data_IF_605460345067
#
_entry.id   IF_605460345067
#
_cell.length_a   1.000
_cell.length_b   1.000
_cell.length_c   1.000
_cell.angle_alpha   90.00
_cell.angle_beta   90.00
_cell.angle_gamma   90.00
#
_symmetry.space_group_name_H-M   'P 1'
#
loop_
_entity.id
_entity.type
_entity.pdbx_description
1 polymer ?
#
# COMPACT_ATOMS: atom_id res chain seq x y z
N UNK A 1 20.38 31.29 -10.87
CA UNK A 1 18.54 30.94 -9.83
C UNK A 1 18.73 29.80 -10.92
N UNK A 2 18.73 28.73 -10.63
CA UNK A 2 18.64 26.92 -10.91
C UNK A 2 19.17 26.21 -10.18
N UNK A 3 17.88 25.43 -9.23
CA UNK A 3 18.07 24.59 -8.31
C UNK A 3 17.08 23.56 -8.69
N UNK A 4 17.07 22.77 -9.15
CA UNK A 4 16.56 21.62 -9.01
C UNK A 4 16.74 20.34 -9.89
N UNK A 5 17.48 19.13 -9.85
CA UNK A 5 18.26 18.76 -10.26
C UNK A 5 19.11 16.89 -9.33
N UNK A 6 19.27 17.23 -8.04
CA UNK A 6 19.80 16.40 -7.11
C UNK A 6 18.99 15.01 -6.15
N UNK A 7 17.45 14.89 -6.17
CA UNK A 7 16.67 14.73 -5.60
C UNK A 7 16.31 12.89 -6.02
N UNK A 8 16.75 12.94 -7.70
CA UNK A 8 16.43 11.76 -8.40
C UNK A 8 17.60 10.61 -8.84
N UNK A 9 18.86 11.30 -7.87
CA UNK A 9 20.03 10.18 -8.39
C UNK A 9 20.02 9.26 -6.64
N UNK A 10 19.28 9.68 -5.57
CA UNK A 10 19.75 8.86 -4.47
C UNK A 10 18.76 7.84 -4.43
N UNK A 11 17.38 7.63 -4.82
CA UNK A 11 16.91 6.56 -4.76
C UNK A 11 17.10 5.35 -5.44
N UNK A 12 18.14 5.43 -6.57
CA UNK A 12 18.18 4.50 -7.15
C UNK A 12 19.58 3.21 -6.80
N UNK A 13 20.08 4.15 -5.55
CA UNK A 13 21.14 3.09 -4.88
C UNK A 13 20.85 2.46 -3.69
N UNK A 14 19.96 2.70 -3.39
CA UNK A 14 19.20 1.91 -1.98
C UNK A 14 18.80 0.57 -2.30
N UNK A 15 18.23 -0.06 -3.68
CA UNK A 15 18.36 -1.06 -4.54
C UNK A 15 19.38 -2.40 -4.15
N UNK A 16 20.11 -1.78 -4.59
CA UNK A 16 21.47 -2.59 -4.58
C UNK A 16 22.51 -3.12 -3.45
N UNK A 17 22.30 -2.83 -2.29
CA UNK A 17 22.73 -3.11 -1.28
C UNK A 17 23.23 -4.57 -0.10
N UNK A 18 21.24 -5.14 -0.30
CA UNK A 18 21.19 -5.96 -0.28
C UNK A 18 21.20 -7.75 -0.80
N UNK A 19 22.35 -7.76 -1.21
CA UNK A 19 23.02 -8.79 -2.09
C UNK A 19 24.81 -8.95 -2.05
N UNK A 20 25.05 -9.73 -0.94
CA UNK A 20 26.97 -9.76 -1.37
C UNK A 20 26.62 -11.58 -1.02
N UNK A 21 26.82 -12.28 -1.40
CA UNK A 21 27.87 -13.12 -1.48
C UNK A 21 27.96 -13.99 -3.00
N UNK A 22 29.12 -13.89 -3.70
CA UNK A 22 29.66 -14.60 -4.65
C UNK A 22 30.33 -13.88 -5.42
N UNK A 23 32.05 -14.03 -5.28
CA UNK A 23 32.75 -13.41 -6.33
C UNK A 23 33.39 -13.86 -7.60
N UNK A 24 33.38 -12.86 -8.20
CA UNK A 24 34.74 -13.13 -9.10
C UNK A 24 35.71 -11.92 -9.88
N UNK A 25 36.52 -11.62 -9.61
CA UNK A 25 37.11 -9.98 -9.78
C UNK A 25 37.48 -10.56 -11.12
N UNK A 26 37.77 -9.36 -12.52
CA UNK A 26 38.71 -9.01 -13.10
C UNK A 26 38.27 -7.19 -13.77
N UNK A 27 39.10 -6.48 -13.90
CA UNK A 27 39.32 -5.47 -14.88
C UNK A 27 38.63 -4.32 -14.11
N UNK A 28 39.30 -3.05 -13.79
CA UNK A 28 39.56 -2.01 -14.24
C UNK A 28 40.47 -0.76 -13.57
N UNK A 29 41.42 -0.38 -14.39
CA UNK A 29 42.30 0.59 -14.07
C UNK A 29 41.90 2.09 -14.60
N UNK A 30 42.32 3.01 -14.06
CA UNK A 30 41.67 3.79 -13.64
C UNK A 30 41.66 4.89 -14.72
N UNK A 31 40.97 6.13 -13.94
CA UNK A 31 40.99 7.38 -14.31
C UNK A 31 40.92 8.60 -12.90
N UNK A 32 41.79 9.12 -12.77
CA UNK A 32 42.38 10.54 -11.59
C UNK A 32 41.83 11.68 -12.59
N UNK A 33 41.52 12.70 -11.79
CA UNK A 33 41.74 13.55 -11.44
C UNK A 33 40.80 14.90 -11.48
N UNK A 34 40.54 15.48 -9.94
CA UNK A 34 40.47 16.78 -9.58
C UNK A 34 39.77 16.77 -8.24
N UNK A 35 41.55 16.98 -7.40
CA UNK A 35 41.68 17.12 -6.03
C UNK A 35 40.46 18.23 -5.49
N UNK A 36 40.18 19.37 -6.30
CA UNK A 36 39.86 20.50 -5.79
C UNK A 36 38.34 20.31 -5.81
N UNK A 37 37.68 19.37 -6.32
CA UNK A 37 36.36 19.19 -6.82
C UNK A 37 35.81 18.43 -5.67
N UNK A 38 37.07 17.35 -5.50
CA UNK A 38 36.30 16.67 -4.31
C UNK A 38 36.04 16.83 -2.71
N UNK A 39 37.19 18.41 -2.88
CA UNK A 39 37.12 18.88 -1.29
C UNK A 39 36.16 19.67 -1.06
N UNK A 40 35.30 20.65 -2.53
CA UNK A 40 33.99 21.14 -2.19
C UNK A 40 32.53 20.14 -2.31
N UNK A 41 32.85 18.79 -2.78
CA UNK A 41 31.92 18.26 -2.47
C UNK A 41 31.83 17.13 -1.12
N UNK A 42 32.77 17.04 -0.42
CA UNK A 42 32.92 16.64 0.72
C UNK A 42 32.69 17.62 1.86
N UNK A 43 32.77 18.69 1.76
CA UNK A 43 32.56 20.02 2.64
C UNK A 43 31.12 20.20 2.07
N UNK A 44 30.25 19.73 0.81
CA UNK A 44 28.71 20.31 0.69
C UNK A 44 27.92 18.65 0.74
N UNK A 45 28.48 18.13 1.38
CA UNK A 45 27.65 16.18 2.04
C UNK A 45 27.87 16.67 3.91
N UNK A 46 29.08 17.21 4.01
CA UNK A 46 29.59 17.23 5.68
C UNK A 46 28.03 18.47 5.95
N UNK A 47 27.72 19.16 4.97
CA UNK A 47 26.95 20.05 5.24
C UNK A 47 25.15 19.88 5.56
N UNK A 48 25.02 18.85 4.44
CA UNK A 48 23.64 18.06 4.42
C UNK A 48 23.65 17.23 5.59
N UNK A 49 24.25 16.98 5.91
CA UNK A 49 24.40 15.38 7.25
C UNK A 49 23.79 16.11 8.83
N UNK A 50 23.37 17.56 8.88
CA UNK A 50 23.25 18.44 10.04
C UNK A 50 22.19 19.22 9.98
N UNK A 51 21.09 18.53 8.91
CA UNK A 51 19.55 18.71 9.16
C UNK A 51 19.01 17.92 10.45
N UNK A 52 18.08 18.59 11.58
CA UNK A 52 17.68 17.73 12.27
C UNK A 52 16.34 17.18 11.57
N UNK A 53 15.87 17.56 10.45
CA UNK A 53 15.17 16.52 9.97
C UNK A 53 15.83 15.21 9.35
N UNK A 54 17.02 15.46 8.78
CA UNK A 54 17.64 14.22 8.69
C UNK A 54 17.88 12.53 10.09
N UNK A 55 17.87 13.50 10.91
CA UNK A 55 18.29 12.41 12.40
C UNK A 55 17.09 12.03 12.05
N UNK A 56 15.96 13.10 12.12
CA UNK A 56 14.27 12.48 12.47
C UNK A 56 14.22 11.39 11.40
N UNK A 57 14.29 11.75 10.43
CA UNK A 57 13.97 11.03 8.97
C UNK A 57 14.29 9.13 9.46
N UNK A 58 16.32 9.16 9.75
CA UNK A 58 17.23 8.14 10.18
C UNK A 58 16.08 7.58 11.48
N UNK A 59 15.71 8.37 12.27
CA UNK A 59 15.03 7.85 13.62
C UNK A 59 13.28 6.97 13.08
N UNK A 60 12.81 7.42 12.58
CA UNK A 60 11.71 6.85 11.80
C UNK A 60 12.02 5.40 10.83
N UNK A 61 13.38 5.59 10.39
CA UNK A 61 13.88 4.05 9.17
C UNK A 61 14.58 3.10 9.91
N UNK A 62 14.62 3.28 10.97
CA UNK A 62 15.19 2.34 12.26
C UNK A 62 14.10 1.14 12.23
N UNK A 63 14.82 -0.17 11.90
CA UNK A 63 13.92 -1.31 12.30
C UNK A 63 13.74 -1.95 13.48
N UNK A 64 12.87 -2.27 14.12
CA UNK A 64 12.26 -2.45 15.25
C UNK A 64 12.83 -4.12 16.07
N UNK A 65 13.06 -3.75 17.20
CA UNK A 65 13.76 -4.90 17.87
C UNK A 65 12.62 -5.10 18.36
N UNK A 66 12.54 -6.92 17.87
CA UNK A 66 11.60 -7.74 18.51
C UNK A 66 11.67 -8.06 19.64
N UNK A 67 11.75 -7.49 20.97
CA UNK A 67 11.94 -7.93 21.86
C UNK A 67 11.02 -6.99 22.83
N UNK A 68 10.29 -7.92 23.99
CA UNK A 68 9.61 -7.36 25.10
C UNK A 68 9.94 -5.68 25.27
N UNK A 69 11.45 -5.15 25.57
CA UNK A 69 11.76 -3.69 25.43
C UNK A 69 11.85 -2.87 23.90
N UNK A 70 12.22 -3.62 23.08
CA UNK A 70 12.31 -3.24 22.11
C UNK A 70 10.69 -2.87 21.30
N UNK A 71 9.96 -3.42 21.69
CA UNK A 71 8.79 -3.31 21.50
C UNK A 71 7.77 -2.24 21.48
N UNK A 72 7.98 -2.30 23.21
CA UNK A 72 7.98 -1.31 24.21
C UNK A 72 8.40 -0.01 23.43
N UNK A 73 9.36 0.20 23.39
CA UNK A 73 10.37 1.39 23.37
C UNK A 73 9.90 2.01 21.66
N UNK A 74 9.67 0.98 20.50
CA UNK A 74 8.93 1.13 19.33
C UNK A 74 7.27 2.02 19.68
N UNK A 75 6.61 0.78 20.65
CA UNK A 75 5.45 2.36 21.10
C UNK A 75 5.59 3.51 21.52
N UNK A 76 6.32 3.41 22.46
CA UNK A 76 6.72 4.74 23.45
C UNK A 76 7.15 5.85 22.70
N UNK A 77 8.05 5.90 21.66
CA UNK A 77 8.89 6.51 21.37
C UNK A 77 8.74 6.82 19.72
N UNK A 78 8.12 5.49 19.02
CA UNK A 78 8.58 6.02 17.14
C UNK A 78 6.73 5.82 16.77
N UNK A 79 5.67 4.95 17.39
CA UNK A 79 4.55 5.22 16.98
C UNK A 79 3.75 6.04 17.73
N UNK A 80 3.80 6.56 18.69
CA UNK A 80 3.40 7.57 19.64
C UNK A 80 4.01 8.55 19.25
N UNK A 81 4.75 9.03 18.34
CA UNK A 81 5.46 9.78 18.18
C UNK A 81 4.79 11.04 17.32
N UNK A 82 4.78 12.38 17.20
CA UNK A 82 3.55 13.40 16.97
C UNK A 82 3.77 13.36 15.19
N UNK A 83 4.83 13.29 14.84
CA UNK A 83 5.51 13.26 13.14
C UNK A 83 5.39 11.99 12.80
N UNK A 84 5.28 11.03 13.48
CA UNK A 84 5.41 9.79 13.03
C UNK A 84 4.32 9.26 11.99
N UNK A 85 3.18 10.16 11.87
CA UNK A 85 2.10 10.35 10.85
C UNK A 85 2.95 11.35 9.31
N UNK A 86 3.77 11.93 9.67
CA UNK A 86 4.45 12.39 8.49
C UNK A 86 5.24 11.76 7.77
N UNK A 87 5.91 10.72 8.44
CA UNK A 87 6.83 9.56 8.03
C UNK A 87 6.11 8.39 7.47
N UNK A 88 5.19 8.24 7.72
CA UNK A 88 4.18 6.79 7.63
C UNK A 88 3.49 6.24 6.11
N UNK A 89 3.43 7.47 5.76
CA UNK A 89 3.37 7.69 3.81
C UNK A 89 4.25 7.72 3.02
N UNK A 90 5.35 7.25 2.90
CA UNK A 90 6.85 7.43 2.52
C UNK A 90 7.33 5.58 2.63
N UNK A 91 6.74 5.09 3.78
CA UNK A 91 6.98 3.42 3.53
C UNK A 91 6.33 2.98 4.90
N UNK A 92 5.59 2.12 4.49
CA UNK A 92 4.61 0.67 5.23
C UNK A 92 6.02 -0.56 5.93
N UNK A 93 7.13 -0.17 6.15
CA UNK A 93 8.15 -1.23 6.62
C UNK A 93 8.11 -2.10 8.29
N UNK A 94 7.68 -0.75 8.74
CA UNK A 94 7.19 -1.36 10.15
C UNK A 94 6.42 -2.22 10.32
N UNK A 95 5.17 -1.84 9.12
CA UNK A 95 4.03 -3.08 9.47
C UNK A 95 4.32 -4.18 8.58
N UNK A 96 4.91 -3.85 7.35
CA UNK A 96 5.54 -5.21 6.86
C UNK A 96 6.82 -6.05 8.12
N UNK A 97 7.61 -5.35 8.81
CA UNK A 97 8.20 -6.26 10.13
C UNK A 97 7.57 -6.74 11.37
N UNK A 98 6.29 -6.41 11.50
CA UNK A 98 5.36 -6.78 12.47
C UNK A 98 4.71 -8.36 11.88
N UNK A 99 4.20 -8.13 10.99
CA UNK A 99 4.06 -9.33 10.05
C UNK A 99 5.25 -10.71 9.86
N UNK A 100 5.96 -10.13 9.27
CA UNK A 100 7.06 -11.00 9.52
C UNK A 100 7.67 -11.50 10.73
N UNK A 101 7.75 -10.94 11.60
CA UNK A 101 7.51 -11.31 13.06
C UNK A 101 6.79 -12.53 13.70
N UNK A 102 5.40 -11.85 12.84
CA UNK A 102 4.41 -12.52 13.31
C UNK A 102 4.23 -14.33 12.66
N UNK A 103 4.86 -14.03 11.29
CA UNK A 103 5.08 -15.13 10.45
C UNK A 103 6.40 -16.36 11.24
N UNK A 104 7.47 -15.77 11.33
CA UNK A 104 8.81 -16.17 11.89
C UNK A 104 8.16 -17.00 13.37
N UNK A 105 7.17 -16.61 14.28
CA UNK A 105 6.98 -16.94 15.73
C UNK A 105 5.71 -17.46 15.33
N UNK A 106 4.82 -17.88 14.21
CA UNK A 106 3.72 -18.80 14.09
C UNK A 106 2.83 -17.91 14.68
N UNK A 107 2.33 -16.80 14.61
CA UNK A 107 1.57 -15.97 15.31
C UNK A 107 0.10 -16.20 14.16
N UNK A 108 -1.33 -15.89 15.38
CA UNK A 108 -2.82 -16.41 14.38
C UNK A 108 -3.04 -15.28 13.60
N UNK A 109 -3.88 -15.31 13.18
CA UNK A 109 -4.90 -14.56 12.70
C UNK A 109 -5.18 -12.98 13.52
N UNK A 110 -5.66 -13.23 14.52
CA UNK A 110 -6.12 -12.34 15.66
C UNK A 110 -4.50 -11.67 15.83
N UNK A 111 -3.61 -11.90 15.57
CA UNK A 111 -2.23 -10.88 15.67
C UNK A 111 -1.95 -9.98 14.38
N UNK A 112 -2.38 -10.61 13.30
CA UNK A 112 -2.60 -10.12 11.94
C UNK A 112 -3.85 -9.31 12.12
N UNK A 113 -4.95 -9.44 12.63
CA UNK A 113 -5.87 -8.45 12.85
C UNK A 113 -5.29 -6.79 13.37
N UNK A 114 -4.49 -7.49 14.59
CA UNK A 114 -4.39 -6.10 15.34
C UNK A 114 -3.48 -5.22 14.38
N UNK A 115 -2.19 -5.89 14.31
CA UNK A 115 -1.27 -5.25 13.34
C UNK A 115 -2.21 -4.23 12.45
N UNK A 116 -2.93 -4.92 11.05
CA UNK A 116 -3.82 -4.25 10.29
C UNK A 116 -4.06 -2.88 10.84
N UNK A 117 -5.57 -3.16 11.90
CA UNK A 117 -5.93 -2.38 13.35
C UNK A 117 -4.92 -1.12 13.23
N UNK A 118 -3.94 -1.61 13.91
CA UNK A 118 -2.57 -0.39 14.56
C UNK A 118 -2.29 0.44 13.64
N UNK A 119 -2.14 0.16 12.27
CA UNK A 119 -1.36 0.95 11.20
C UNK A 119 -2.84 1.37 10.17
N UNK A 120 -3.84 0.96 10.34
CA UNK A 120 -4.91 1.40 9.90
C UNK A 120 -5.34 2.77 10.59
N UNK A 121 -5.11 3.07 12.00
CA UNK A 121 -5.86 4.02 12.88
C UNK A 121 -4.47 5.17 12.45
N UNK A 122 -3.33 4.65 12.09
CA UNK A 122 -2.41 5.86 12.14
C UNK A 122 -1.86 6.18 10.67
N UNK A 123 -2.86 5.59 9.70
CA UNK A 123 -2.78 6.29 8.57
C UNK A 123 -3.80 6.80 8.13
N UNK A 124 -4.98 6.68 9.40
CA UNK A 124 -6.38 7.13 9.17
C UNK A 124 -5.09 9.09 9.14
N UNK A 125 -4.66 8.93 10.29
CA UNK A 125 -3.98 10.01 10.98
C UNK A 125 -2.90 11.02 9.83
N UNK A 126 -2.77 10.43 8.98
CA UNK A 126 -2.13 11.22 7.95
C UNK A 126 -2.58 11.87 6.54
N UNK A 127 -1.56 12.66 6.32
CA UNK A 127 -2.44 13.71 5.22
C UNK A 127 -2.63 12.83 3.65
N UNK A 128 -1.80 12.33 3.33
CA UNK A 128 -1.25 11.37 2.24
C UNK A 128 -0.51 10.43 2.13
N UNK A 129 -0.85 9.63 1.30
CA UNK A 129 -0.12 8.23 1.24
C UNK A 129 0.90 8.21 -0.16
N UNK A 130 1.99 8.05 -0.49
CA UNK A 130 2.52 8.40 -1.56
C UNK A 130 2.64 6.95 -2.40
N UNK A 131 2.60 7.26 -3.62
CA UNK A 131 2.00 6.00 -4.34
C UNK A 131 3.40 5.12 -4.62
N UNK A 132 4.63 5.45 -4.68
CA UNK A 132 5.80 4.84 -5.13
C UNK A 132 5.66 3.70 -3.80
N UNK A 133 5.52 4.38 -2.76
CA UNK A 133 6.04 3.58 -1.80
C UNK A 133 4.58 2.44 -1.59
N UNK A 134 3.51 2.96 -1.65
CA UNK A 134 2.13 2.21 -1.71
C UNK A 134 2.59 0.58 -2.65
N UNK A 135 2.97 1.14 -3.75
CA UNK A 135 3.19 0.02 -5.13
C UNK A 135 4.25 -0.91 -4.32
N UNK A 136 5.62 -0.14 -3.95
CA UNK A 136 6.46 -0.99 -3.49
C UNK A 136 6.24 -1.87 -2.16
N UNK A 137 5.31 -1.68 -1.42
CA UNK A 137 4.73 -2.24 -0.15
C UNK A 137 3.74 -3.49 0.03
N UNK A 138 2.94 -3.26 -1.39
CA UNK A 138 2.00 -4.30 -1.76
C UNK A 138 2.49 -5.68 -1.74
N UNK A 139 3.34 -5.54 -2.82
CA UNK A 139 3.87 -6.84 -3.12
C UNK A 139 4.26 -7.81 -1.39
N UNK A 140 4.76 -6.64 -0.54
CA UNK A 140 5.41 -7.59 0.70
C UNK A 140 4.32 -7.80 1.50
N UNK A 141 3.46 -6.62 1.57
CA UNK A 141 2.53 -6.74 2.48
C UNK A 141 1.41 -7.89 1.84
N UNK A 142 1.21 -8.42 0.54
CA UNK A 142 0.38 -9.36 -0.08
C UNK A 142 1.25 -10.99 0.43
N UNK A 143 2.40 -10.55 0.63
CA UNK A 143 3.24 -12.14 0.78
C UNK A 143 3.47 -12.43 2.24
N UNK A 144 3.62 -11.27 3.23
CA UNK A 144 3.49 -11.28 4.46
C UNK A 144 2.14 -11.70 4.88
N UNK A 145 0.38 -11.30 4.38
CA UNK A 145 -0.47 -11.68 4.76
C UNK A 145 -1.06 -12.87 4.39
N UNK A 146 -0.50 -13.57 3.51
CA UNK A 146 -1.00 -14.36 2.40
C UNK A 146 -1.59 -15.65 3.23
N UNK A 147 -0.75 -16.04 4.57
CA UNK A 147 -0.63 -17.43 5.38
C UNK A 147 -1.30 -17.32 6.35
N UNK A 148 -2.11 -15.88 6.66
CA UNK A 148 -2.89 -15.99 7.40
C UNK A 148 -4.72 -16.01 7.16
N UNK A 149 -4.60 -15.65 5.83
CA UNK A 149 -5.90 -16.56 4.81
C UNK A 149 -6.18 -17.59 4.62
N UNK A 150 -4.93 -18.04 4.10
CA UNK A 150 -4.63 -19.49 3.56
C UNK A 150 -4.84 -20.50 5.19
N UNK A 151 -6.08 -21.50 5.00
CA UNK A 151 -6.23 -22.52 5.79
C UNK A 151 -4.88 -23.10 6.14
N UNK A 152 -4.52 -23.29 7.07
CA UNK A 152 -3.21 -24.31 7.91
C UNK A 152 -3.90 -25.80 8.24
N UNK A 153 -4.65 -26.66 7.90
CA UNK A 153 -5.01 -27.44 7.72
C UNK A 153 -4.37 -28.32 9.69
N UNK A 154 -3.28 -28.08 9.28
CA UNK A 154 -2.37 -28.79 10.24
C UNK A 154 -2.22 -28.28 11.53
N UNK A 155 -2.17 -27.05 11.81
CA UNK A 155 -2.44 -26.18 12.98
C UNK A 155 -3.82 -25.85 13.10
N UNK A 156 -4.92 -26.32 12.61
CA UNK A 156 -6.39 -26.54 13.50
C UNK A 156 -6.67 -27.95 13.78
N UNK A 157 -5.79 -28.85 13.47
CA UNK A 157 -5.62 -29.94 14.14
C UNK A 157 -5.57 -30.25 15.24
N UNK A 158 -4.08 -29.66 15.52
CA UNK A 158 -3.44 -29.30 16.54
C UNK A 158 -4.23 -28.80 17.83
N UNK A 159 -4.86 -27.07 17.38
CA UNK A 159 -5.83 -26.95 18.30
C UNK A 159 -7.32 -27.69 18.70
N UNK A 160 -7.61 -28.01 17.92
CA UNK A 160 -8.79 -28.73 17.88
C UNK A 160 -8.99 -30.31 18.89
N UNK A 161 -7.44 -30.75 19.08
CA UNK A 161 -6.65 -31.83 19.79
C UNK A 161 -6.68 -31.28 20.66
N UNK A 162 -5.69 -30.38 21.09
CA UNK A 162 -5.51 -29.99 22.78
C UNK A 162 -6.85 -29.17 23.48
N UNK A 163 -7.86 -28.63 22.57
CA UNK A 163 -9.33 -28.18 23.32
C UNK A 163 -9.92 -29.56 23.66
N UNK A 164 -9.97 -30.46 22.59
CA UNK A 164 -10.43 -31.77 22.86
C UNK A 164 -10.07 -32.64 24.01
N UNK A 165 -8.87 -32.45 23.91
CA UNK A 165 -8.11 -33.28 25.22
C UNK A 165 -7.86 -32.67 26.57
N UNK A 166 -8.09 -31.46 26.61
CA UNK A 166 -8.45 -30.68 28.12
C UNK A 166 -9.91 -30.95 28.49
N UNK A 167 -10.86 -31.04 27.72
CA UNK A 167 -12.02 -31.45 27.45
C UNK A 167 -12.75 -32.51 28.30
N UNK A 168 -11.86 -33.72 27.20
CA UNK A 168 -11.63 -34.86 27.34
C UNK A 168 -11.87 -35.18 29.26
N UNK A 169 -10.38 -35.01 29.25
CA UNK A 169 -9.33 -34.81 30.59
C UNK A 169 -10.33 -34.50 31.77
N UNK A 170 -11.21 -33.64 31.44
CA UNK A 170 -12.05 -32.97 32.80
C UNK A 170 -13.78 -33.65 32.48
N UNK A 171 -14.04 -34.09 31.57
CA UNK A 171 -15.62 -35.32 31.11
C UNK A 171 -14.96 -36.38 31.79
N UNK A 172 -14.01 -37.12 31.40
CA UNK A 172 -13.49 -38.34 31.88
C UNK A 172 -13.67 -38.41 33.37
N UNK A 173 -13.13 -37.07 33.69
CA UNK A 173 -12.23 -37.27 35.43
C UNK A 173 -13.94 -37.11 36.46
N UNK A 174 -14.81 -36.35 35.53
CA UNK A 174 -15.87 -36.07 36.43
C UNK A 174 -17.15 -36.74 36.28
N UNK A 175 -17.04 -37.45 34.95
CA UNK A 175 -18.27 -38.47 34.87
C UNK A 175 -17.64 -39.77 34.39
N UNK A 176 -17.13 -40.69 34.84
CA UNK A 176 -16.43 -41.86 35.32
C UNK A 176 -17.39 -42.63 35.23
N UNK A 177 -17.52 -42.28 36.55
CA UNK A 177 -18.57 -42.99 36.92
C UNK A 177 -20.35 -43.47 36.46
N UNK A 178 -20.30 -42.38 35.73
CA UNK A 178 -21.41 -42.52 34.39
C UNK A 178 -21.39 -43.27 33.15
N UNK A 179 -20.26 -43.44 33.02
CA UNK A 179 -20.02 -44.00 31.95
C UNK A 179 -19.60 -45.69 31.98
N UNK A 180 -19.17 -45.91 33.40
CA UNK A 180 -19.29 -47.60 34.13
C UNK A 180 -20.70 -47.72 33.81
N UNK A 181 -22.18 -47.04 34.06
CA UNK A 181 -22.97 -47.39 34.10
C UNK A 181 -24.00 -47.31 32.99
N UNK A 182 -23.70 -46.29 31.86
CA UNK A 182 -24.43 -46.20 30.85
C UNK A 182 -23.72 -45.92 29.58
N UNK A 183 -22.75 -46.39 29.09
CA UNK A 183 -21.52 -46.33 28.01
C UNK A 183 -22.42 -45.62 26.87
N UNK A 184 -23.05 -46.05 25.91
CA UNK A 184 -23.86 -45.92 25.16
C UNK A 184 -23.94 -43.91 25.22
N UNK A 185 -25.32 -44.24 26.09
CA UNK A 185 -25.63 -42.52 26.24
C UNK A 185 -24.46 -42.04 26.87
N UNK A 186 -23.20 -42.06 27.60
CA UNK A 186 -22.15 -41.64 27.36
C UNK A 186 -21.06 -40.76 26.11
N UNK A 187 -21.15 -41.95 25.56
CA UNK A 187 -20.26 -41.80 24.32
C UNK A 187 -21.63 -41.16 23.13
N UNK A 188 -22.21 -41.09 23.14
CA UNK A 188 -23.21 -40.25 22.34
C UNK A 188 -23.50 -38.84 22.79
N UNK A 189 -23.69 -38.57 23.94
CA UNK A 189 -23.61 -37.36 24.19
C UNK A 189 -21.77 -36.71 24.00
N UNK A 190 -21.13 -37.78 24.48
CA UNK A 190 -19.32 -36.78 24.15
C UNK A 190 -19.31 -36.85 22.57
N UNK A 191 -19.45 -37.65 21.73
CA UNK A 191 -20.04 -37.70 20.07
C UNK A 191 -20.41 -36.29 19.97
N UNK A 192 -21.51 -35.86 20.43
CA UNK A 192 -22.37 -34.47 20.04
C UNK A 192 -21.72 -33.49 20.35
N UNK A 193 -20.71 -33.39 21.82
CA UNK A 193 -20.11 -32.39 22.46
C UNK A 193 -19.34 -32.32 21.26
N UNK A 194 -18.47 -33.24 21.22
CA UNK A 194 -17.14 -32.76 19.69
C UNK A 194 -17.90 -32.11 18.51
N UNK A 195 -18.70 -33.05 18.34
CA UNK A 195 -19.13 -32.52 16.91
C UNK A 195 -19.74 -31.09 16.93
N UNK A 196 -20.33 -30.22 18.15
CA UNK A 196 -20.58 -28.94 18.23
C UNK A 196 -18.99 -28.04 18.74
N UNK A 197 -18.30 -28.49 19.51
CA UNK A 197 -16.97 -27.78 19.71
C UNK A 197 -15.90 -27.95 18.21
N UNK A 198 -15.71 -29.05 17.71
CA UNK A 198 -15.28 -28.95 16.30
C UNK A 198 -15.87 -27.90 15.47
N UNK A 199 -17.29 -27.73 15.16
CA UNK A 199 -18.36 -26.67 14.58
C UNK A 199 -17.95 -25.44 14.59
N UNK A 200 -17.84 -24.73 16.35
CA UNK A 200 -17.62 -23.73 16.56
C UNK A 200 -15.97 -23.42 16.70
N UNK A 201 -15.17 -23.80 16.86
CA UNK A 201 -13.88 -23.85 16.30
C UNK A 201 -13.58 -23.45 14.95
N UNK A 202 -14.58 -24.34 13.79
CA UNK A 202 -13.92 -23.75 12.67
C UNK A 202 -14.97 -22.75 12.27
N UNK A 203 -15.68 -22.62 12.59
CA UNK A 203 -16.79 -21.13 12.20
C UNK A 203 -16.14 -19.99 12.64
N UNK A 204 -15.03 -19.94 13.80
CA UNK A 204 -14.48 -18.70 14.48
C UNK A 204 -13.52 -18.80 13.47
N UNK A 205 -12.76 -19.68 12.95
CA UNK A 205 -11.66 -19.49 12.37
C UNK A 205 -11.95 -18.99 11.19
N UNK A 206 -12.92 -19.70 10.28
CA UNK A 206 -13.86 -18.74 8.94
C UNK A 206 -14.17 -17.15 9.37
N UNK A 207 -15.07 -16.83 10.47
CA UNK A 207 -15.11 -15.66 11.05
C UNK A 207 -13.61 -14.61 10.99
N UNK A 208 -12.55 -15.04 11.66
CA UNK A 208 -11.46 -14.45 12.26
C UNK A 208 -10.70 -13.94 10.46
N UNK A 209 -10.77 -14.98 9.66
CA UNK A 209 -9.78 -14.67 8.35
C UNK A 209 -11.01 -13.88 7.66
N UNK A 210 -12.23 -13.86 7.59
CA UNK A 210 -12.95 -12.62 6.62
C UNK A 210 -12.68 -11.19 7.59
N UNK A 211 -12.78 -11.49 8.31
CA UNK A 211 -12.26 -10.20 9.79
C UNK A 211 -10.95 -9.37 8.48
N UNK A 212 -10.04 -10.59 8.34
CA UNK A 212 -8.52 -10.41 8.39
C UNK A 212 -9.07 -9.45 6.85
N UNK A 213 -9.37 -10.65 5.88
CA UNK A 213 -9.59 -9.86 4.86
C UNK A 213 -10.62 -8.32 4.39
N UNK A 214 -11.48 -8.24 5.39
CA UNK A 214 -12.06 -7.21 5.59
C UNK A 214 -11.43 -5.70 5.74
N UNK A 215 -10.44 -6.12 6.73
CA UNK A 215 -9.67 -5.04 7.57
C UNK A 215 -8.39 -4.78 6.17
N UNK A 216 -7.89 -5.68 5.42
CA UNK A 216 -6.85 -5.50 4.26
C UNK A 216 -7.84 -4.85 3.55
N UNK A 217 -9.16 -4.90 2.65
CA UNK A 217 -9.99 -4.50 2.17
C UNK A 217 -9.66 -2.74 2.21
N UNK A 218 -10.13 -2.46 3.78
CA UNK A 218 -10.19 -0.68 4.33
C UNK A 218 -9.15 -0.45 4.42
N UNK A 219 -8.14 -1.22 4.64
CA UNK A 219 -6.83 -0.81 4.55
C UNK A 219 -6.29 -0.14 3.38
N UNK A 220 -6.49 -0.49 2.00
CA UNK A 220 -5.90 -0.40 1.10
C UNK A 220 -6.85 0.40 0.06
N UNK A 221 -8.37 0.82 0.52
CA UNK A 221 -9.17 1.35 0.16
C UNK A 221 -8.84 2.98 0.73
N UNK A 222 -8.34 3.18 2.08
CA UNK A 222 -7.62 4.20 3.48
C UNK A 222 -6.78 4.84 2.41
N UNK A 223 -5.69 3.69 1.97
CA UNK A 223 -4.43 4.15 1.46
C UNK A 223 -4.53 4.70 -0.06
N UNK A 224 -5.24 4.14 -0.76
CA UNK A 224 -5.39 4.76 -2.24
C UNK A 224 -6.47 6.16 -2.27
N UNK A 225 -7.47 6.16 -1.13
CA UNK A 225 -7.98 7.89 -0.96
C UNK A 225 -7.41 8.80 -0.31
N UNK A 226 -5.77 8.93 -0.26
CA UNK A 226 -4.41 9.40 0.45
C UNK A 226 -3.74 9.56 -0.42
N UNK A 227 -3.84 9.06 -1.84
CA UNK A 227 -2.65 9.17 -2.90
C UNK A 227 -2.70 10.45 -3.52
N UNK A 228 -1.40 10.96 -3.27
CA UNK A 228 -1.13 12.34 -3.89
C UNK A 228 0.49 12.14 -5.00
N UNK A 229 -0.06 13.05 -6.02
CA UNK A 229 0.71 12.77 -7.13
C UNK A 229 1.21 14.45 -7.23
N UNK A 230 2.34 14.42 -7.92
CA UNK A 230 2.86 15.51 -8.27
C UNK A 230 2.15 15.91 -9.64
N UNK A 231 2.39 17.15 -10.14
CA UNK A 231 0.98 17.72 -11.03
C UNK A 231 1.72 17.17 -12.74
N UNK A 232 3.77 18.11 -11.91
CA UNK A 232 4.34 17.82 -13.07
C UNK A 232 5.44 16.03 -13.85
N UNK A 233 4.15 15.33 -12.51
CA UNK A 233 4.87 13.66 -13.29
C UNK A 233 3.02 13.70 -13.43
N UNK A 234 2.17 14.00 -14.17
CA UNK A 234 0.44 13.32 -14.07
C UNK A 234 0.71 12.22 -15.36
N UNK A 235 1.79 12.08 -16.24
CA UNK A 235 1.97 10.96 -16.98
C UNK A 235 2.68 9.66 -15.87
N UNK A 236 3.33 9.80 -14.87
CA UNK A 236 3.84 9.03 -13.74
C UNK A 236 3.03 8.68 -12.82
N UNK A 237 1.73 9.62 -12.50
CA UNK A 237 0.76 9.53 -11.94
C UNK A 237 -0.20 8.41 -12.66
N UNK A 238 -0.51 8.50 -13.96
CA UNK A 238 -1.38 7.91 -14.76
C UNK A 238 -0.15 6.10 -14.66
N UNK A 239 0.75 6.08 -14.40
CA UNK A 239 1.29 4.36 -14.71
C UNK A 239 1.31 3.94 -13.09
N UNK A 240 0.90 4.99 -12.03
CA UNK A 240 1.11 4.24 -10.94
C UNK A 240 -0.59 3.97 -10.39
N UNK A 241 -1.09 4.46 -11.26
CA UNK A 241 -2.58 3.87 -10.91
C UNK A 241 -3.08 2.25 -11.29
N UNK A 242 -2.28 2.47 -12.72
CA UNK A 242 -2.34 1.00 -13.34
C UNK A 242 -1.79 0.06 -12.33
N UNK A 243 -0.47 0.28 -12.50
CA UNK A 243 0.51 -0.37 -10.77
C UNK A 243 -0.24 -1.04 -10.21
N UNK A 244 -1.11 0.02 -9.33
CA UNK A 244 -1.73 -0.11 -8.02
C UNK A 244 -2.85 -1.19 -8.44
N UNK A 245 -3.65 -0.91 -9.92
CA UNK A 245 -4.80 -1.49 -9.97
C UNK A 245 -3.90 -3.28 -10.43
N UNK A 246 -3.03 -3.51 -10.76
CA UNK A 246 -2.07 -4.70 -10.87
C UNK A 246 -2.03 -5.28 -9.72
N UNK A 247 -1.35 -4.34 -8.98
CA UNK A 247 -0.76 -4.94 -7.23
C UNK A 247 -2.63 -5.43 -6.54
N UNK A 248 -3.41 -4.60 -6.93
CA UNK A 248 -4.67 -5.16 -6.23
C UNK A 248 -5.28 -6.29 -6.66
N UNK A 249 -5.15 -6.67 -8.14
CA UNK A 249 -5.46 -7.92 -8.63
C UNK A 249 -4.57 -9.07 -7.99
N UNK A 250 -3.57 -8.84 -7.41
CA UNK A 250 -2.50 -9.41 -7.45
C UNK A 250 -3.00 -9.83 -5.41
N UNK A 251 -3.54 -9.23 -4.85
CA UNK A 251 -4.62 -9.73 -3.57
C UNK A 251 -5.38 -10.64 -3.92
N UNK A 252 -6.28 -10.19 -5.19
CA UNK A 252 -7.46 -10.89 -5.68
C UNK A 252 -6.99 -12.26 -5.02
N UNK A 253 -5.83 -12.80 -6.83
CA UNK A 253 -5.21 -13.97 -6.63
C UNK A 253 -4.75 -14.89 -5.75
N UNK A 254 -4.01 -13.87 -4.86
CA UNK A 254 -4.08 -14.70 -3.47
C UNK A 254 -4.88 -14.79 -2.02
N UNK A 255 -6.25 -14.51 -3.08
CA UNK A 255 -7.60 -14.43 -2.12
C UNK A 255 -7.25 -13.81 -0.76
N UNK A 256 -6.62 -12.50 -0.77
CA UNK A 256 -6.51 -11.73 0.40
C UNK A 256 -7.78 -10.88 0.15
N UNK A 257 -8.27 -10.37 -0.80
CA UNK A 257 -10.15 -9.62 -0.80
C UNK A 257 -10.61 -11.17 -1.24
N UNK A 258 -11.81 -10.71 -1.29
CA UNK A 258 -12.92 -12.07 -1.09
C UNK A 258 -13.27 -12.04 -2.69
N UNK A 259 -13.41 -11.18 -3.27
CA UNK A 259 -13.95 -11.56 -4.99
C UNK A 259 -13.79 -10.30 -6.04
N UNK A 260 -14.40 -10.54 -7.03
CA UNK A 260 -14.16 -9.28 -8.06
C UNK A 260 -15.11 -8.12 -7.74
N UNK A 261 -16.12 -7.96 -6.32
CA UNK A 261 -16.89 -7.19 -5.54
C UNK A 261 -15.64 -5.92 -5.75
N UNK A 262 -15.03 -6.95 -4.19
CA UNK A 262 -13.84 -6.33 -3.80
C UNK A 262 -12.90 -5.40 -4.50
N UNK A 263 -12.95 -6.46 -5.55
CA UNK A 263 -11.67 -5.42 -6.57
C UNK A 263 -12.18 -4.33 -7.13
N UNK A 264 -13.28 -4.42 -7.67
CA UNK A 264 -14.06 -3.36 -8.27
C UNK A 264 -14.06 -2.35 -7.54
N UNK A 265 -14.57 -2.31 -6.02
CA UNK A 265 -14.55 -0.81 -5.54
C UNK A 265 -12.69 -0.46 -5.28
N UNK A 266 -11.81 -0.92 -4.89
CA UNK A 266 -10.73 -0.47 -5.11
C UNK A 266 -10.82 0.65 -6.40
N UNK A 267 -10.76 -0.48 -7.33
CA UNK A 267 -10.45 0.52 -8.97
C UNK A 267 -11.29 1.63 -9.46
N UNK A 268 -12.51 1.84 -8.89
CA UNK A 268 -13.54 2.70 -8.59
C UNK A 268 -12.85 3.73 -7.97
N UNK A 269 -12.08 3.05 -6.30
CA UNK A 269 -11.69 4.36 -5.47
C UNK A 269 -10.49 5.12 -6.34
N UNK A 270 -9.51 3.80 -6.82
CA UNK A 270 -8.21 4.87 -8.00
C UNK A 270 -8.39 5.72 -8.63
N UNK A 271 -9.82 5.19 -9.94
CA UNK A 271 -9.97 6.26 -10.46
C UNK A 271 -10.56 7.48 -9.89
N UNK A 272 -11.87 7.11 -8.71
CA UNK A 272 -11.88 8.37 -8.35
C UNK A 272 -10.58 9.07 -7.72
N UNK A 273 -9.89 9.04 -7.24
CA UNK A 273 -8.82 9.66 -6.49
C UNK A 273 -7.70 10.58 -7.73
N UNK A 274 -8.21 9.29 -8.88
CA UNK A 274 -7.03 10.24 -10.04
C UNK A 274 -8.05 11.50 -10.85
N UNK A 275 -8.81 11.08 -10.99
CA UNK A 275 -9.82 11.79 -11.13
C UNK A 275 -10.13 13.35 -10.51
N UNK A 276 -9.63 13.00 -9.14
CA UNK A 276 -9.73 14.06 -8.38
C UNK A 276 -8.21 14.92 -8.46
N UNK A 277 -7.31 14.06 -8.49
CA UNK A 277 -5.93 14.89 -8.94
C UNK A 277 -5.98 15.56 -10.21
N UNK A 278 -6.59 15.52 -11.53
CA UNK A 278 -6.89 16.06 -12.69
C UNK A 278 -7.50 17.39 -12.38
N UNK A 279 -8.53 17.29 -11.23
CA UNK A 279 -9.43 18.01 -11.49
C UNK A 279 -8.52 19.40 -10.34
N UNK A 280 -7.74 18.52 -10.10
CA UNK A 280 -6.91 19.74 -8.82
C UNK A 280 -5.75 20.59 -9.96
N UNK A 281 -5.52 19.27 -10.61
CA UNK A 281 -3.79 19.92 -11.51
C UNK A 281 -3.64 20.08 -12.91
N UNK A 282 -5.32 20.05 -13.34
CA UNK A 282 -5.43 20.31 -14.73
C UNK A 282 -4.50 21.92 -15.56
N UNK A 283 -4.04 22.51 -14.79
CA UNK A 283 -3.94 24.09 -15.36
C UNK A 283 -2.42 23.61 -15.60
N UNK A 284 -1.83 22.49 -14.86
CA UNK A 284 -0.35 22.81 -15.17
C UNK A 284 0.12 20.90 -15.68
N UNK A 285 -1.06 20.55 -16.16
CA UNK A 285 -0.91 19.47 -16.91
C UNK A 285 -1.28 19.30 -18.24
N UNK A 286 0.29 19.04 -19.24
CA UNK A 286 0.56 19.32 -20.61
C UNK A 286 -0.70 18.91 -21.45
N UNK A 287 -0.82 19.43 -22.47
CA UNK A 287 -2.08 18.90 -23.56
C UNK A 287 -1.54 17.20 -23.99
N UNK A 288 -0.41 17.21 -24.17
CA UNK A 288 0.51 15.91 -24.65
C UNK A 288 0.22 14.84 -23.95
N UNK A 289 0.28 15.03 -22.55
CA UNK A 289 -0.04 14.17 -21.36
C UNK A 289 -1.54 13.51 -21.49
N UNK A 290 -2.28 14.54 -21.64
CA UNK A 290 -3.90 14.00 -21.60
C UNK A 290 -4.13 13.15 -22.92
N UNK A 291 -3.48 13.58 -24.11
CA UNK A 291 -3.75 12.44 -25.33
C UNK A 291 -2.71 11.41 -25.11
N UNK A 292 -1.81 11.23 -24.07
CA UNK A 292 -1.15 9.78 -23.81
C UNK A 292 -1.76 8.91 -23.13
N UNK A 293 -2.80 9.91 -22.22
CA UNK A 293 -3.28 8.83 -21.44
C UNK A 293 -4.91 8.69 -22.08
N UNK A 294 -5.61 9.86 -22.92
CA UNK A 294 -6.71 9.12 -23.73
C UNK A 294 -6.23 7.93 -24.80
N UNK A 295 -5.51 8.19 -25.71
CA UNK A 295 -4.57 6.51 -26.45
C UNK A 295 -4.71 5.76 -25.50
N UNK A 296 -3.66 5.67 -24.82
CA UNK A 296 -3.52 4.14 -23.63
C UNK A 296 -5.15 3.66 -23.25
N UNK A 297 -6.03 4.67 -23.03
CA UNK A 297 -7.49 4.14 -22.57
C UNK A 297 -7.87 3.28 -23.12
N UNK A 298 -7.73 3.79 -25.07
CA UNK A 298 -7.98 2.83 -26.01
C UNK A 298 -7.70 2.04 -26.80
N UNK A 299 -6.27 1.72 -26.41
CA UNK A 299 -5.26 1.24 -27.14
C UNK A 299 -4.90 0.01 -26.47
N UNK A 300 -4.70 -0.06 -24.92
CA UNK A 300 -4.10 -0.79 -23.94
C UNK A 300 -5.69 -1.70 -23.11
N UNK A 301 -5.23 -2.80 -23.11
CA UNK A 301 -5.61 -4.09 -22.05
C UNK A 301 -5.40 -3.68 -20.47
N UNK A 302 -6.11 -2.40 -19.99
CA UNK A 302 -6.18 -2.22 -18.51
C UNK A 302 -6.93 -2.94 -17.70
N UNK A 303 -6.10 -3.61 -16.82
CA UNK A 303 -6.53 -4.54 -15.47
C UNK A 303 -8.08 -3.34 -15.11
N UNK A 304 -7.50 -1.95 -14.67
CA UNK A 304 -8.20 -0.87 -14.09
C UNK A 304 -9.83 -0.86 -14.46
N UNK A 305 -10.07 -1.47 -16.12
CA UNK A 305 -11.41 -1.62 -16.80
C UNK A 305 -11.74 -2.98 -16.97
N UNK A 306 -11.13 -4.09 -16.37
CA UNK A 306 -11.24 -5.62 -16.80
C UNK A 306 -12.31 -5.86 -16.41
N UNK A 307 -13.22 -5.43 -15.05
CA UNK A 307 -14.48 -5.68 -14.30
C UNK A 307 -15.34 -4.96 -14.84
N UNK A 308 -16.36 -5.95 -15.53
CA UNK A 308 -17.53 -4.94 -16.28
C UNK A 308 -18.66 -4.56 -14.86
N UNK A 309 -18.91 -3.38 -15.30
CA UNK A 309 -20.50 -2.76 -14.73
C UNK A 309 -21.26 -3.65 -13.64
N UNK A 310 -21.89 -3.59 -12.67
CA UNK A 310 -23.19 -4.16 -12.58
C UNK A 310 -24.24 -3.98 -12.85
N UNK A 311 -24.31 -2.77 -13.84
CA UNK A 311 -25.74 -2.78 -14.74
C UNK A 311 -25.03 -2.03 -16.02
N UNK A 312 -25.69 -2.50 -17.48
CA UNK A 312 -25.75 -1.86 -19.06
C UNK A 312 -25.94 -0.61 -18.44
N UNK A 313 -26.85 0.05 -17.98
CA UNK A 313 -26.86 1.15 -17.90
C UNK A 313 -26.39 2.37 -17.14
N UNK A 314 -25.76 1.83 -16.14
CA UNK A 314 -25.16 2.50 -14.86
C UNK A 314 -23.39 2.82 -16.15
N UNK A 315 -22.97 4.31 -15.86
CA UNK A 315 -21.82 4.83 -16.40
C UNK A 315 -20.39 3.69 -16.13
N UNK A 316 -19.99 3.70 -17.68
CA UNK A 316 -18.84 2.67 -17.12
C UNK A 316 -17.32 3.51 -16.56
N UNK A 317 -16.31 2.55 -15.57
CA UNK A 317 -15.12 3.19 -15.49
C UNK A 317 -14.16 3.72 -16.58
N UNK A 318 -14.43 3.28 -17.78
CA UNK A 318 -13.66 3.63 -18.98
C UNK A 318 -14.15 5.13 -19.43
N UNK A 319 -15.85 5.07 -19.75
CA UNK A 319 -16.47 6.29 -19.88
C UNK A 319 -16.60 7.61 -18.68
N UNK A 320 -16.87 7.21 -17.43
CA UNK A 320 -16.47 7.85 -16.32
C UNK A 320 -15.12 9.22 -16.60
N UNK A 321 -13.67 8.19 -16.61
CA UNK A 321 -12.56 8.75 -16.28
C UNK A 321 -12.53 9.94 -18.00
N UNK A 322 -12.62 9.34 -19.37
CA UNK A 322 -12.68 9.92 -20.31
C UNK A 322 -13.87 11.14 -19.96
N UNK A 323 -14.82 11.32 -19.91
CA UNK A 323 -15.72 12.40 -19.68
C UNK A 323 -15.34 13.30 -18.46
N UNK A 324 -14.14 12.82 -17.48
CA UNK A 324 -13.49 13.86 -16.65
C UNK A 324 -12.35 14.30 -17.68
N UNK A 325 -11.78 13.66 -18.11
CA UNK A 325 -10.40 14.49 -18.42
C UNK A 325 -11.35 14.96 -19.76
N UNK A 326 -12.02 15.28 -20.64
CA UNK A 326 -12.51 15.57 -21.40
C UNK A 326 -13.16 17.08 -21.11
N UNK A 327 -13.49 16.83 -20.07
CA UNK A 327 -13.78 18.20 -19.39
C UNK A 327 -12.91 19.16 -18.97
N UNK A 328 -11.48 18.71 -18.91
CA UNK A 328 -10.40 19.43 -18.36
C UNK A 328 -9.50 19.80 -18.86
N UNK A 329 -9.71 18.89 -20.11
CA UNK A 329 -9.00 19.37 -21.81
C UNK A 329 -9.74 20.29 -22.70
N UNK A 330 -9.65 21.35 -21.77
CA UNK A 330 -10.38 22.28 -23.04
C UNK A 330 -9.33 23.12 -23.26
N UNK A 331 -9.33 22.90 -25.20
CA UNK A 331 -7.79 23.67 -25.82
C UNK A 331 -7.83 25.22 -25.23
N UNK A 332 -7.34 25.83 -24.33
CA UNK A 332 -6.60 27.42 -23.99
C UNK A 332 -7.34 27.90 -25.07
N UNK A 333 -8.26 28.93 -25.86
CA UNK A 333 -8.61 29.39 -27.11
C UNK A 333 -7.28 30.38 -26.92
N UNK A 334 -6.64 30.21 -28.29
CA UNK A 334 -5.49 30.76 -28.78
C UNK A 334 -5.62 32.28 -28.71
N UNK A 335 -4.68 32.94 -27.64
CA UNK A 335 -5.08 34.56 -27.58
C UNK A 335 -4.60 34.93 -29.39
N UNK A 336 -4.96 34.84 -30.29
CA UNK A 336 -4.80 35.54 -31.44
C UNK A 336 -4.95 36.77 -31.52
N UNK A 337 -3.10 37.27 -31.14
CA UNK A 337 -2.80 38.47 -31.04
C UNK A 337 -3.68 39.01 -32.25
N UNK A 338 -4.53 39.67 -31.08
CA UNK A 338 -5.14 40.94 -32.07
C UNK A 338 -3.98 42.27 -32.91
N UNK A 339 -4.23 42.25 -33.86
CA UNK A 339 -3.19 42.46 -34.57
C UNK A 339 -2.89 44.21 -34.08
N UNK A 340 -2.14 44.75 -33.57
CA UNK A 340 -1.91 46.28 -33.34
C UNK A 340 -2.53 47.07 -34.31
N UNK A 341 -3.48 47.67 -34.58
CA UNK A 341 -3.79 49.04 -35.21
C UNK A 341 -2.78 50.29 -34.69
N UNK A 342 -1.91 49.88 -36.31
CA UNK A 342 -0.84 51.01 -36.23
C UNK A 342 -1.73 52.22 -36.03
N UNK A 343 -1.81 53.41 -35.08
CA UNK A 343 -3.04 54.54 -35.37
C UNK A 343 -1.39 55.31 -35.88
N UNK A 344 -1.47 55.24 -37.09
CA UNK A 344 -0.91 56.49 -38.15
C UNK A 344 -1.18 57.92 -37.85
N UNK A 345 -0.92 58.53 -37.02
CA UNK A 345 -1.04 60.29 -36.55
C UNK A 345 -0.99 61.16 -38.06
N UNK A 346 -2.25 61.70 -38.88
CA UNK A 346 -1.91 61.83 -39.61
C UNK A 346 -1.77 63.59 -39.15
N UNK A 347 -1.02 64.25 -39.42
CA UNK A 347 -0.70 65.70 -39.43
C UNK A 347 -1.67 66.94 -39.36
N UNK A 348 -1.85 67.57 -38.37
CA UNK A 348 -2.96 68.70 -38.74
C UNK A 348 -1.39 70.08 -38.16
N UNK A 349 -1.59 70.49 -39.55
CA UNK A 349 -1.12 71.60 -39.97
C UNK A 349 -1.58 73.20 -39.20
N UNK A 350 -0.70 74.08 -38.97
CA UNK A 350 -1.14 75.45 -38.13
C UNK A 350 -1.91 76.11 -39.42
N UNK A 351 -2.96 76.78 -38.95
CA UNK A 351 -2.99 77.94 -39.15
C UNK A 351 -3.45 79.27 -38.06
#
# INVERSE_FOLDING_TARGET
MQKNSVFFLFMGLILQTNQQFAIDNDNLIPLLSHPHKQEQAIKNQNLLLFHPENELLKFFLRPIKFSPHGIEHFFMHTYNHEKYTEYLPYTLDHMIQFLEYGQQHQQDERYALSIIKLFLQKIKGCDFVNSYSLITAMPKLAQNLTPYVQKKEASFLQELQQSLKKRFSHIFSTYSSYFQKNPDAFLEALSEQIAKKTNEVQTQQHIDVEHVRKDILRFLEICMNKLVWSPHEAYDAWISINELAEQSHNFLTKKLINDADALDDIYWSLIHRFCYFIEISHDDISEEIFKQIVSDIYTQDLLLFAIEEQENLITSKKDFLLRKIKNHYAPKPSIEKMPEHNITASNNQPL
#
